data_IF_903225312182
#
_entry.id   IF_903225312182
#
_cell.length_a   1.000
_cell.length_b   1.000
_cell.length_c   1.000
_cell.angle_alpha   90.00
_cell.angle_beta   90.00
_cell.angle_gamma   90.00
#
_symmetry.space_group_name_H-M   'P 1'
#
loop_
_entity.id
_entity.type
_entity.pdbx_description
1 polymer ?
2 non-polymer ?
3 non-polymer ?
4 water ?
#
# COMPACT_ATOMS: atom_id res chain seq x y z
N UNK A 9 -25.85 -15.02 12.50
CA UNK A 9 -24.83 -16.07 12.66
C UNK A 9 -23.87 -16.15 11.47
N UNK A 10 -22.73 -16.82 11.67
CA UNK A 10 -21.74 -17.02 10.60
C UNK A 10 -22.09 -18.24 9.75
N UNK A 11 -21.68 -18.22 8.47
CA UNK A 11 -22.01 -19.37 7.62
C UNK A 11 -21.44 -20.66 8.21
N UNK A 12 -22.12 -21.76 7.95
CA UNK A 12 -21.74 -23.07 8.47
C UNK A 12 -20.37 -23.53 7.96
N UNK A 13 -20.07 -23.23 6.69
CA UNK A 13 -18.78 -23.60 6.10
C UNK A 13 -17.61 -22.84 6.74
N UNK A 14 -17.82 -21.57 7.06
CA UNK A 14 -16.82 -20.82 7.80
C UNK A 14 -16.62 -21.47 9.17
N UNK A 15 -17.73 -21.67 9.88
CA UNK A 15 -17.73 -22.18 11.24
C UNK A 15 -17.06 -23.55 11.30
N UNK A 16 -17.29 -24.35 10.27
CA UNK A 16 -16.66 -25.65 10.20
C UNK A 16 -15.13 -25.61 10.38
N UNK A 17 -14.51 -24.53 9.92
CA UNK A 17 -13.05 -24.49 9.87
C UNK A 17 -12.41 -23.51 10.82
N UNK A 18 -13.22 -22.60 11.35
CA UNK A 18 -12.69 -21.52 12.16
C UNK A 18 -13.59 -21.24 13.34
N UNK A 19 -12.97 -20.90 14.45
CA UNK A 19 -13.67 -20.28 15.56
C UNK A 19 -13.52 -18.76 15.42
N UNK A 20 -14.63 -18.05 15.29
CA UNK A 20 -14.58 -16.60 15.17
C UNK A 20 -14.33 -15.94 16.53
N UNK A 21 -13.73 -14.74 16.48
CA UNK A 21 -13.34 -14.02 17.69
C UNK A 21 -13.59 -12.50 17.55
N UNK A 22 -12.89 -11.72 18.37
CA UNK A 22 -13.09 -10.26 18.48
C UNK A 22 -12.88 -9.51 17.16
N UNK A 23 -13.41 -8.29 17.08
CA UNK A 23 -13.17 -7.41 15.94
C UNK A 23 -11.81 -6.71 16.08
N UNK A 24 -11.16 -6.44 14.94
CA UNK A 24 -9.84 -5.83 14.94
C UNK A 24 -9.83 -4.42 14.34
N UNK A 25 -10.49 -4.27 13.19
CA UNK A 25 -10.55 -2.99 12.48
C UNK A 25 -11.76 -2.84 11.57
N UNK A 26 -11.93 -1.64 10.99
CA UNK A 26 -13.07 -1.37 10.09
C UNK A 26 -12.66 -0.76 8.74
N UNK A 30 -15.53 -2.62 4.82
CA UNK A 30 -16.05 -3.60 5.74
C UNK A 30 -15.28 -3.77 7.06
N UNK A 31 -15.46 -4.95 7.67
CA UNK A 31 -14.91 -5.23 9.00
C UNK A 31 -13.92 -6.40 9.02
N UNK A 32 -13.07 -6.45 10.05
CA UNK A 32 -12.07 -7.50 10.18
C UNK A 32 -12.07 -8.14 11.58
N UNK A 33 -12.28 -9.45 11.63
CA UNK A 33 -12.30 -10.15 12.90
C UNK A 33 -11.09 -11.06 13.08
N UNK A 34 -10.71 -11.26 14.34
CA UNK A 34 -9.74 -12.28 14.70
C UNK A 34 -10.43 -13.65 14.64
N UNK A 35 -9.70 -14.66 14.20
CA UNK A 35 -10.21 -16.02 14.24
C UNK A 35 -9.11 -17.04 14.40
N UNK A 36 -9.49 -18.24 14.81
CA UNK A 36 -8.56 -19.36 14.95
C UNK A 36 -8.91 -20.45 13.97
N UNK A 37 -7.92 -20.90 13.22
CA UNK A 37 -8.13 -22.01 12.31
C UNK A 37 -8.12 -23.31 13.12
N UNK A 38 -9.19 -24.10 13.00
CA UNK A 38 -9.32 -25.31 13.81
C UNK A 38 -8.17 -26.29 13.59
N UNK A 39 -7.80 -26.50 12.34
CA UNK A 39 -6.74 -27.45 11.98
C UNK A 39 -5.40 -27.18 12.67
N UNK A 40 -5.04 -25.91 12.83
CA UNK A 40 -3.71 -25.55 13.30
C UNK A 40 -3.70 -24.85 14.64
N UNK A 41 -4.87 -24.39 15.08
CA UNK A 41 -5.00 -23.60 16.30
C UNK A 41 -4.27 -22.27 16.21
N UNK A 42 -4.00 -21.86 14.99
CA UNK A 42 -3.27 -20.64 14.73
C UNK A 42 -4.24 -19.49 14.48
N UNK A 43 -3.80 -18.27 14.80
CA UNK A 43 -4.64 -17.08 14.60
C UNK A 43 -4.67 -16.65 13.13
N UNK A 44 -5.85 -16.27 12.65
CA UNK A 44 -5.98 -15.73 11.30
C UNK A 44 -6.80 -14.46 11.35
N UNK A 45 -6.82 -13.74 10.24
CA UNK A 45 -7.73 -12.60 10.12
C UNK A 45 -8.84 -12.90 9.12
N UNK A 46 -10.05 -12.48 9.44
CA UNK A 46 -11.17 -12.69 8.52
C UNK A 46 -11.83 -11.36 8.18
N UNK A 47 -11.71 -11.00 6.91
CA UNK A 47 -12.31 -9.78 6.37
C UNK A 47 -13.73 -10.09 5.87
N UNK A 48 -14.69 -9.39 6.47
CA UNK A 48 -16.10 -9.50 6.13
C UNK A 48 -16.58 -8.30 5.32
N UNK A 49 -16.95 -8.57 4.07
CA UNK A 49 -17.48 -7.55 3.17
C UNK A 49 -18.96 -7.81 2.88
N UNK A 50 -19.84 -6.96 3.41
CA UNK A 50 -21.29 -7.12 3.23
C UNK A 50 -21.74 -7.08 1.75
N UNK A 51 -22.97 -7.51 1.50
CA UNK A 51 -23.52 -7.47 0.14
C UNK A 51 -24.68 -6.46 0.03
N UNK A 64 -20.31 -4.21 -5.00
CA UNK A 64 -19.66 -5.03 -3.96
C UNK A 64 -18.81 -6.16 -4.56
N UNK A 65 -19.46 -7.01 -5.35
CA UNK A 65 -18.82 -8.19 -5.93
C UNK A 65 -17.60 -7.90 -6.82
N UNK A 66 -17.59 -6.77 -7.51
CA UNK A 66 -16.48 -6.48 -8.42
C UNK A 66 -15.19 -6.26 -7.63
N UNK A 67 -15.24 -5.34 -6.67
CA UNK A 67 -14.12 -5.07 -5.76
C UNK A 67 -13.57 -6.35 -5.12
N UNK A 68 -14.48 -7.19 -4.62
CA UNK A 68 -14.12 -8.44 -3.97
C UNK A 68 -13.50 -9.44 -4.95
N UNK A 69 -14.16 -9.63 -6.08
CA UNK A 69 -13.67 -10.59 -7.07
C UNK A 69 -12.28 -10.18 -7.57
N UNK A 70 -12.01 -8.88 -7.64
CA UNK A 70 -10.72 -8.43 -8.16
C UNK A 70 -9.65 -8.55 -7.09
N UNK A 71 -10.00 -8.16 -5.86
CA UNK A 71 -9.05 -8.26 -4.76
C UNK A 71 -8.63 -9.71 -4.61
N UNK A 72 -9.62 -10.59 -4.69
CA UNK A 72 -9.36 -12.00 -4.51
C UNK A 72 -8.52 -12.52 -5.66
N UNK A 73 -8.89 -12.14 -6.89
CA UNK A 73 -8.17 -12.60 -8.06
C UNK A 73 -6.74 -12.06 -8.02
N UNK A 74 -6.60 -10.84 -7.51
CA UNK A 74 -5.28 -10.22 -7.38
C UNK A 74 -4.42 -10.88 -6.33
N UNK A 75 -4.94 -10.96 -5.11
CA UNK A 75 -4.17 -11.52 -4.00
C UNK A 75 -3.79 -12.99 -4.22
N UNK A 76 -4.64 -13.71 -4.93
CA UNK A 76 -4.36 -15.11 -5.24
C UNK A 76 -3.18 -15.26 -6.19
N UNK A 77 -2.99 -14.28 -7.07
CA UNK A 77 -1.93 -14.41 -8.06
C UNK A 77 -0.63 -13.72 -7.62
N UNK A 78 -0.72 -12.91 -6.57
CA UNK A 78 0.42 -12.15 -6.08
C UNK A 78 1.21 -12.84 -4.97
N UNK A 79 2.52 -12.63 -4.96
CA UNK A 79 3.38 -13.34 -4.04
C UNK A 79 4.59 -12.52 -3.61
N UNK A 80 4.42 -11.69 -2.58
CA UNK A 80 5.47 -10.79 -2.10
C UNK A 80 5.41 -10.60 -0.57
N UNK A 81 6.58 -10.55 0.08
CA UNK A 81 6.69 -10.44 1.55
C UNK A 81 5.94 -9.23 2.13
N UNK A 82 5.73 -8.22 1.30
CA UNK A 82 5.08 -6.99 1.79
C UNK A 82 3.71 -6.77 1.17
N UNK A 83 3.17 -7.82 0.55
CA UNK A 83 1.78 -7.84 0.11
C UNK A 83 1.04 -8.92 0.93
N UNK A 84 -0.11 -8.56 1.51
CA UNK A 84 -0.90 -9.50 2.29
C UNK A 84 -1.40 -10.73 1.49
N UNK A 85 -1.26 -11.92 2.08
CA UNK A 85 -1.64 -13.16 1.41
C UNK A 85 -3.01 -13.66 1.86
N UNK A 86 -3.78 -14.16 0.91
CA UNK A 86 -5.09 -14.67 1.23
C UNK A 86 -4.99 -16.17 1.53
N UNK A 87 -5.78 -16.63 2.49
CA UNK A 87 -5.72 -18.00 2.99
C UNK A 87 -6.95 -18.82 2.57
N UNK A 88 -8.10 -18.19 2.57
CA UNK A 88 -9.36 -18.87 2.29
C UNK A 88 -10.42 -17.83 1.93
N UNK A 89 -11.48 -18.25 1.25
CA UNK A 89 -12.57 -17.35 0.86
C UNK A 89 -13.94 -18.02 1.03
N UNK A 90 -14.91 -17.25 1.49
CA UNK A 90 -16.28 -17.74 1.63
C UNK A 90 -17.31 -16.80 0.98
N UNK A 91 -17.99 -17.32 -0.04
CA UNK A 91 -19.05 -16.59 -0.74
C UNK A 91 -20.42 -17.01 -0.18
N UNK A 92 -20.99 -16.17 0.69
CA UNK A 92 -22.20 -16.55 1.41
C UNK A 92 -23.21 -15.42 1.49
N UNK A 93 -23.93 -15.34 2.60
CA UNK A 93 -24.85 -14.24 2.84
C UNK A 93 -24.01 -12.96 2.82
N UNK A 94 -22.72 -13.12 3.14
CA UNK A 94 -21.73 -12.07 2.99
C UNK A 94 -20.43 -12.64 2.45
N UNK A 95 -19.48 -11.76 2.15
CA UNK A 95 -18.16 -12.19 1.72
C UNK A 95 -17.24 -12.39 2.92
N UNK A 96 -16.51 -13.50 2.93
CA UNK A 96 -15.55 -13.77 4.00
C UNK A 96 -14.19 -14.10 3.42
N UNK A 97 -13.25 -13.20 3.65
CA UNK A 97 -11.88 -13.41 3.19
C UNK A 97 -10.96 -13.72 4.35
N UNK A 98 -10.25 -14.82 4.27
CA UNK A 98 -9.39 -15.27 5.36
C UNK A 98 -7.95 -14.93 5.02
N UNK A 99 -7.38 -14.00 5.78
CA UNK A 99 -5.99 -13.59 5.58
C UNK A 99 -5.09 -13.92 6.78
N UNK A 100 -3.80 -13.97 6.50
CA UNK A 100 -2.80 -14.03 7.57
C UNK A 100 -2.98 -12.81 8.46
N UNK A 101 -2.81 -12.99 9.76
CA UNK A 101 -3.08 -11.95 10.73
C UNK A 101 -1.90 -11.01 10.89
N UNK A 102 -2.18 -9.73 11.04
CA UNK A 102 -1.15 -8.72 11.27
C UNK A 102 -1.28 -8.16 12.68
N UNK A 103 -0.47 -8.68 13.60
CA UNK A 103 -0.60 -8.38 15.02
C UNK A 103 -0.35 -6.90 15.38
N UNK A 104 0.54 -6.26 14.63
CA UNK A 104 0.91 -4.87 14.88
C UNK A 104 -0.12 -3.81 14.56
N UNK A 105 -1.15 -4.16 13.80
CA UNK A 105 -2.19 -3.22 13.45
C UNK A 105 -1.86 -2.24 12.32
N UNK A 106 -2.65 -1.17 12.24
CA UNK A 106 -2.52 -0.17 11.18
C UNK A 106 -1.38 0.82 11.43
N UNK A 107 -0.67 1.17 10.37
CA UNK A 107 0.33 2.23 10.41
C UNK A 107 -0.31 3.53 10.82
N UNK A 108 -1.59 3.66 10.50
CA UNK A 108 -2.38 4.82 10.88
C UNK A 108 -2.19 5.11 12.38
N UNK A 109 -2.39 4.11 13.22
CA UNK A 109 -2.30 4.29 14.68
C UNK A 109 -0.96 4.83 15.14
N UNK A 110 0.09 4.60 14.36
CA UNK A 110 1.41 5.08 14.74
C UNK A 110 1.66 6.55 14.36
N UNK A 111 0.73 7.17 13.65
CA UNK A 111 0.97 8.52 13.12
C UNK A 111 -0.11 9.52 13.46
N UNK A 112 -1.19 9.06 14.10
CA UNK A 112 -2.27 9.93 14.52
C UNK A 112 -1.95 10.68 15.81
N UNK A 113 -2.66 11.79 16.02
CA UNK A 113 -2.38 12.65 17.15
C UNK A 113 -0.98 13.21 17.09
N UNK A 114 -0.54 13.56 15.87
CA UNK A 114 0.78 14.11 15.62
C UNK A 114 1.91 13.25 16.15
N UNK A 115 1.60 11.98 16.42
CA UNK A 115 2.64 11.05 16.83
C UNK A 115 3.72 11.00 15.77
N UNK A 116 4.93 10.75 16.23
CA UNK A 116 6.12 10.94 15.42
C UNK A 116 6.82 9.60 15.25
N UNK A 117 7.00 9.16 14.01
CA UNK A 117 7.83 7.98 13.78
C UNK A 117 9.28 8.44 13.68
N UNK A 118 10.19 7.74 14.37
CA UNK A 118 11.59 8.15 14.28
C UNK A 118 12.12 7.86 12.87
N UNK A 119 12.89 8.80 12.35
CA UNK A 119 13.25 8.78 10.94
C UNK A 119 13.69 7.41 10.43
N UNK A 120 14.42 6.66 11.24
CA UNK A 120 14.98 5.41 10.76
C UNK A 120 13.89 4.35 10.62
N UNK A 121 12.86 4.47 11.46
CA UNK A 121 11.70 3.60 11.36
C UNK A 121 10.91 3.92 10.09
N UNK A 122 10.74 5.21 9.82
CA UNK A 122 10.17 5.67 8.56
C UNK A 122 10.87 5.02 7.37
N UNK A 123 12.19 4.93 7.44
CA UNK A 123 12.93 4.45 6.31
C UNK A 123 12.67 2.96 6.15
N UNK A 124 12.67 2.24 7.26
CA UNK A 124 12.45 0.81 7.20
C UNK A 124 11.06 0.50 6.60
N UNK A 125 10.04 1.18 7.11
CA UNK A 125 8.68 1.01 6.64
C UNK A 125 8.52 1.42 5.16
N UNK A 126 9.02 2.60 4.84
CA UNK A 126 8.81 3.16 3.52
C UNK A 126 9.51 2.34 2.45
N UNK A 127 10.67 1.83 2.80
CA UNK A 127 11.42 0.96 1.92
C UNK A 127 10.60 -0.29 1.57
N UNK A 128 9.96 -0.90 2.57
CA UNK A 128 9.09 -2.03 2.30
C UNK A 128 7.88 -1.62 1.45
N UNK A 129 7.35 -0.42 1.72
CA UNK A 129 6.24 0.11 0.95
C UNK A 129 6.65 0.23 -0.51
N UNK A 130 7.85 0.76 -0.75
CA UNK A 130 8.35 0.96 -2.11
C UNK A 130 8.51 -0.38 -2.84
N UNK A 131 9.09 -1.38 -2.18
CA UNK A 131 9.25 -2.69 -2.81
C UNK A 131 7.89 -3.27 -3.19
N UNK A 132 6.94 -3.20 -2.25
CA UNK A 132 5.61 -3.72 -2.48
C UNK A 132 4.98 -3.06 -3.70
N UNK A 133 4.96 -1.73 -3.71
CA UNK A 133 4.31 -1.01 -4.77
C UNK A 133 5.09 -1.15 -6.09
N UNK A 134 6.40 -1.32 -6.00
CA UNK A 134 7.16 -1.61 -7.20
C UNK A 134 6.70 -2.92 -7.82
N UNK A 135 6.48 -3.90 -6.95
CA UNK A 135 6.07 -5.22 -7.34
C UNK A 135 4.69 -5.19 -8.02
N UNK A 136 3.74 -4.48 -7.39
CA UNK A 136 2.44 -4.26 -7.99
C UNK A 136 2.57 -3.72 -9.40
N UNK A 137 3.39 -2.69 -9.56
CA UNK A 137 3.53 -2.01 -10.82
C UNK A 137 4.20 -2.86 -11.90
N UNK A 138 5.27 -3.58 -11.52
CA UNK A 138 5.90 -4.57 -12.41
C UNK A 138 4.88 -5.58 -12.92
N UNK A 139 3.88 -5.85 -12.10
CA UNK A 139 2.84 -6.84 -12.41
C UNK A 139 1.55 -6.28 -12.96
N UNK A 140 1.56 -5.04 -13.46
CA UNK A 140 0.37 -4.43 -14.04
C UNK A 140 -0.79 -4.15 -13.08
N UNK A 141 -0.47 -3.95 -11.79
CA UNK A 141 -1.48 -3.60 -10.80
C UNK A 141 -1.24 -2.22 -10.23
N UNK A 142 -2.31 -1.43 -10.17
CA UNK A 142 -2.28 -0.13 -9.52
C UNK A 142 -3.21 -0.18 -8.30
N UNK A 143 -2.70 0.16 -7.12
CA UNK A 143 -3.48 0.07 -5.89
C UNK A 143 -4.60 1.13 -5.75
N UNK A 144 -4.23 2.42 -5.88
CA UNK A 144 -5.19 3.52 -5.93
C UNK A 144 -5.78 3.97 -4.61
N UNK A 145 -5.52 3.23 -3.55
CA UNK A 145 -6.03 3.64 -2.24
C UNK A 145 -4.96 3.45 -1.14
N UNK A 146 -3.72 3.85 -1.42
CA UNK A 146 -2.66 3.71 -0.43
C UNK A 146 -2.79 4.85 0.58
N UNK A 147 -2.80 4.49 1.85
CA UNK A 147 -2.89 5.41 2.99
C UNK A 147 -2.53 4.62 4.28
N UNK A 148 -2.21 5.32 5.39
CA UNK A 148 -1.76 4.63 6.61
C UNK A 148 -2.68 3.51 7.07
N UNK A 149 -3.98 3.64 6.80
CA UNK A 149 -4.99 2.67 7.23
C UNK A 149 -4.84 1.33 6.52
N UNK A 150 -4.21 1.34 5.36
CA UNK A 150 -4.12 0.16 4.52
C UNK A 150 -2.72 -0.41 4.49
N UNK A 151 -1.90 0.07 5.43
CA UNK A 151 -0.56 -0.46 5.66
C UNK A 151 -0.53 -1.15 7.03
N UNK A 152 -0.23 -2.45 7.07
CA UNK A 152 -0.27 -3.15 8.35
C UNK A 152 1.10 -3.58 8.82
N UNK A 153 1.29 -3.51 10.13
CA UNK A 153 2.53 -3.94 10.78
C UNK A 153 2.42 -5.39 11.28
N UNK A 154 3.44 -6.19 11.03
CA UNK A 154 3.37 -7.63 11.30
C UNK A 154 3.50 -7.99 12.78
N UNK A 155 3.91 -7.03 13.60
CA UNK A 155 4.00 -7.28 15.02
C UNK A 155 4.03 -5.95 15.75
N UNK A 156 4.07 -6.02 17.08
CA UNK A 156 4.09 -4.81 17.89
C UNK A 156 5.50 -4.26 18.08
N UNK A 157 6.49 -5.01 17.59
CA UNK A 157 7.87 -4.51 17.54
C UNK A 157 7.88 -3.26 16.67
N UNK A 158 8.87 -2.40 16.86
CA UNK A 158 8.95 -1.19 16.06
C UNK A 158 9.70 -1.53 14.78
N UNK A 159 10.51 -2.57 14.83
CA UNK A 159 11.16 -3.08 13.65
C UNK A 159 10.40 -4.32 13.24
N UNK A 160 9.49 -4.18 12.28
CA UNK A 160 8.70 -5.33 11.84
C UNK A 160 8.55 -5.31 10.33
N UNK A 161 7.86 -6.30 9.79
CA UNK A 161 7.50 -6.28 8.39
C UNK A 161 6.19 -5.52 8.23
N UNK A 162 6.07 -4.80 7.14
CA UNK A 162 4.78 -4.20 6.82
C UNK A 162 4.18 -4.92 5.61
N UNK A 163 2.87 -4.92 5.49
CA UNK A 163 2.22 -5.48 4.32
C UNK A 163 1.10 -4.56 3.88
N UNK A 164 0.99 -4.38 2.56
CA UNK A 164 -0.10 -3.59 2.01
C UNK A 164 -1.36 -4.44 1.87
N UNK A 165 -2.49 -3.86 2.26
CA UNK A 165 -3.78 -4.52 2.18
C UNK A 165 -4.81 -3.68 1.41
N UNK A 166 -6.07 -4.16 1.39
CA UNK A 166 -7.21 -3.45 0.78
C UNK A 166 -7.09 -3.17 -0.71
N UNK A 167 -7.11 -4.24 -1.49
CA UNK A 167 -6.94 -4.11 -2.92
C UNK A 167 -8.25 -3.95 -3.68
N UNK A 168 -9.32 -3.58 -2.98
CA UNK A 168 -10.62 -3.43 -3.61
C UNK A 168 -10.60 -2.46 -4.77
N UNK A 169 -9.99 -1.29 -4.56
CA UNK A 169 -9.99 -0.21 -5.54
C UNK A 169 -8.93 -0.33 -6.63
N UNK A 170 -8.24 -1.45 -6.68
CA UNK A 170 -7.14 -1.51 -7.61
C UNK A 170 -7.60 -1.70 -9.05
N UNK A 171 -6.68 -1.52 -9.97
CA UNK A 171 -6.98 -1.57 -11.39
C UNK A 171 -5.89 -2.40 -12.01
N UNK A 172 -6.26 -3.16 -13.02
CA UNK A 172 -5.31 -4.00 -13.72
C UNK A 172 -5.02 -3.32 -15.05
N UNK A 173 -3.76 -3.03 -15.32
CA UNK A 173 -3.36 -2.55 -16.63
C UNK A 173 -3.54 -3.69 -17.64
N UNK A 174 -3.90 -3.35 -18.87
CA UNK A 174 -4.04 -4.34 -19.94
C UNK A 174 -3.86 -3.69 -21.30
N UNK A 175 -3.88 -4.50 -22.37
CA UNK A 175 -3.75 -3.96 -23.73
C UNK A 175 -4.84 -2.94 -24.00
N UNK A 176 -4.44 -1.68 -24.06
CA UNK A 176 -5.42 -0.60 -24.05
C UNK A 176 -6.32 -0.63 -25.27
N UNK A 177 -7.54 -0.13 -25.08
CA UNK A 177 -8.37 0.17 -26.22
C UNK A 177 -7.64 1.25 -27.01
N UNK A 178 -6.91 2.12 -26.30
CA UNK A 178 -6.12 3.17 -26.94
C UNK A 178 -5.10 2.60 -27.90
N UNK A 179 -4.35 1.61 -27.44
CA UNK A 179 -3.36 0.98 -28.29
C UNK A 179 -4.03 0.44 -29.56
N UNK A 180 -5.14 -0.25 -29.40
CA UNK A 180 -5.83 -0.83 -30.55
C UNK A 180 -6.24 0.27 -31.53
N UNK A 181 -6.81 1.36 -30.99
CA UNK A 181 -7.21 2.49 -31.81
C UNK A 181 -6.05 3.09 -32.60
N UNK A 182 -4.84 3.07 -32.04
CA UNK A 182 -3.68 3.63 -32.72
C UNK A 182 -3.21 2.79 -33.90
N UNK A 183 -3.83 1.62 -34.08
CA UNK A 183 -3.37 0.70 -35.11
C UNK A 183 -4.02 0.97 -36.46
N UNK A 184 -5.17 1.64 -36.45
CA UNK A 184 -5.79 2.08 -37.68
C UNK A 184 -5.50 3.53 -38.04
N UNK A 185 -6.10 4.00 -39.12
CA UNK A 185 -5.97 5.40 -39.47
C UNK A 185 -7.09 6.18 -38.80
N UNK A 186 -6.74 7.34 -38.24
CA UNK A 186 -7.61 8.17 -37.41
C UNK A 186 -8.51 9.04 -38.25
N UNK A 187 -8.71 8.65 -39.50
CA UNK A 187 -9.66 9.35 -40.36
C UNK A 187 -10.88 9.87 -39.58
N UNK A 188 -11.44 9.01 -38.72
CA UNK A 188 -12.69 9.34 -38.05
C UNK A 188 -12.50 9.62 -36.59
N UNK A 189 -11.24 9.54 -36.16
CA UNK A 189 -10.86 9.60 -34.76
C UNK A 189 -10.78 11.01 -34.17
N UNK A 190 -11.49 11.26 -33.06
CA UNK A 190 -11.53 12.57 -32.41
C UNK A 190 -10.18 13.06 -31.89
N UNK A 191 -9.98 14.38 -31.96
CA UNK A 191 -8.75 15.05 -31.52
C UNK A 191 -8.33 14.67 -30.09
N UNK A 192 -9.27 14.61 -29.15
CA UNK A 192 -8.94 14.39 -27.74
C UNK A 192 -8.35 13.00 -27.49
N UNK A 193 -8.66 12.05 -28.35
CA UNK A 193 -8.09 10.73 -28.19
C UNK A 193 -6.61 10.81 -28.53
N UNK A 194 -6.30 11.42 -29.67
CA UNK A 194 -4.92 11.65 -30.07
C UNK A 194 -4.11 12.43 -29.03
N UNK A 195 -4.69 13.48 -28.46
CA UNK A 195 -4.01 14.23 -27.42
C UNK A 195 -3.73 13.39 -26.17
N UNK A 196 -4.66 12.50 -25.83
CA UNK A 196 -4.52 11.67 -24.64
C UNK A 196 -3.30 10.75 -24.71
N UNK A 197 -2.81 10.50 -25.93
CA UNK A 197 -1.63 9.68 -26.15
C UNK A 197 -0.38 10.23 -25.42
N UNK A 198 -0.24 11.55 -25.34
CA UNK A 198 0.89 12.14 -24.67
C UNK A 198 1.04 11.70 -23.21
N UNK A 199 -0.10 11.54 -22.54
CA UNK A 199 -0.11 11.33 -21.10
C UNK A 199 -0.51 9.91 -20.71
N UNK A 200 -0.86 9.10 -21.71
CA UNK A 200 -1.30 7.73 -21.45
C UNK A 200 -0.22 6.86 -20.82
N UNK A 201 -0.66 5.95 -19.97
CA UNK A 201 0.22 4.93 -19.43
C UNK A 201 0.98 5.40 -18.20
N UNK A 202 0.49 6.45 -17.53
CA UNK A 202 1.12 6.94 -16.31
C UNK A 202 0.17 6.90 -15.11
N UNK A 203 -0.85 6.04 -15.20
CA UNK A 203 -1.82 5.85 -14.12
C UNK A 203 -1.18 5.41 -12.80
N UNK A 204 -0.14 4.59 -12.91
CA UNK A 204 0.58 4.10 -11.74
C UNK A 204 1.19 5.22 -10.92
N UNK A 205 1.48 6.35 -11.56
CA UNK A 205 2.02 7.48 -10.86
C UNK A 205 1.12 7.96 -9.69
N UNK A 206 -0.18 7.64 -9.71
CA UNK A 206 -1.04 8.05 -8.60
C UNK A 206 -0.64 7.36 -7.30
N UNK A 207 -0.09 6.15 -7.41
CA UNK A 207 0.39 5.44 -6.23
C UNK A 207 1.63 6.12 -5.66
N UNK A 208 2.41 6.74 -6.53
CA UNK A 208 3.66 7.32 -6.07
C UNK A 208 3.41 8.64 -5.36
N UNK A 209 2.37 9.37 -5.81
CA UNK A 209 1.93 10.52 -5.08
C UNK A 209 1.51 10.12 -3.66
N UNK A 210 0.64 9.12 -3.56
CA UNK A 210 0.17 8.64 -2.28
C UNK A 210 1.28 8.25 -1.32
N UNK A 211 2.30 7.58 -1.86
CA UNK A 211 3.41 7.18 -1.03
C UNK A 211 4.08 8.45 -0.52
N UNK A 212 4.16 9.45 -1.40
CA UNK A 212 4.70 10.75 -1.05
C UNK A 212 4.01 11.35 0.16
N UNK A 213 2.68 11.39 0.11
CA UNK A 213 1.89 11.88 1.22
C UNK A 213 2.10 11.02 2.49
N UNK A 214 2.08 9.71 2.33
CA UNK A 214 2.27 8.82 3.47
C UNK A 214 3.64 9.07 4.13
N UNK A 215 4.68 9.27 3.33
CA UNK A 215 6.02 9.49 3.83
C UNK A 215 6.11 10.82 4.59
N UNK A 216 5.56 11.87 3.99
CA UNK A 216 5.45 13.17 4.62
C UNK A 216 4.87 13.05 6.04
N UNK A 217 3.71 12.41 6.13
CA UNK A 217 3.00 12.21 7.38
C UNK A 217 3.85 11.43 8.41
N UNK A 218 4.52 10.38 7.94
CA UNK A 218 5.37 9.59 8.80
C UNK A 218 6.54 10.38 9.40
N UNK A 219 7.19 11.18 8.56
CA UNK A 219 8.36 11.96 8.95
C UNK A 219 8.01 13.12 9.90
N UNK A 220 6.85 13.72 9.69
CA UNK A 220 6.54 15.03 10.25
C UNK A 220 5.42 14.99 11.30
N UNK A 221 4.61 13.94 11.28
CA UNK A 221 3.49 13.79 12.19
C UNK A 221 2.27 14.58 11.78
N UNK A 222 2.31 15.22 10.61
CA UNK A 222 1.13 15.95 10.11
C UNK A 222 0.97 15.80 8.58
N UNK A 223 -0.24 16.06 8.06
CA UNK A 223 -0.56 15.93 6.63
C UNK A 223 -0.06 17.11 5.82
N UNK A 224 0.47 16.87 4.61
CA UNK A 224 0.96 17.97 3.78
C UNK A 224 -0.16 18.82 3.22
N UNK A 225 -1.32 18.22 2.98
CA UNK A 225 -2.47 18.93 2.44
C UNK A 225 -3.62 18.71 3.39
N UNK A 226 -4.31 19.79 3.73
CA UNK A 226 -5.14 19.79 4.92
C UNK A 226 -5.97 21.07 4.95
N UNK A 227 -7.07 21.08 5.67
CA UNK A 227 -7.83 22.32 5.79
C UNK A 227 -7.53 23.08 7.10
N UNK A 228 -6.78 22.43 7.99
CA UNK A 228 -6.38 23.02 9.26
C UNK A 228 -5.60 24.32 9.04
N UNK A 229 -6.22 25.44 9.42
CA UNK A 229 -5.58 26.75 9.41
C UNK A 229 -5.08 27.19 8.03
N UNK A 230 -5.99 27.18 7.07
CA UNK A 230 -5.71 27.69 5.74
C UNK A 230 -6.99 28.24 5.21
N UNK A 231 -6.88 29.19 4.31
CA UNK A 231 -8.04 29.64 3.56
C UNK A 231 -8.02 28.99 2.17
N UNK A 232 -6.91 28.33 1.86
CA UNK A 232 -6.79 27.64 0.57
C UNK A 232 -7.52 26.30 0.60
N UNK A 233 -8.37 26.07 -0.38
CA UNK A 233 -9.08 24.80 -0.49
C UNK A 233 -8.11 23.61 -0.60
N UNK A 234 -8.56 22.46 -0.08
CA UNK A 234 -7.79 21.24 -0.18
C UNK A 234 -7.45 21.00 -1.65
N UNK A 235 -8.45 21.09 -2.52
CA UNK A 235 -8.25 20.87 -3.94
C UNK A 235 -7.15 21.76 -4.50
N UNK A 236 -7.16 23.04 -4.11
CA UNK A 236 -6.17 24.00 -4.62
C UNK A 236 -4.73 23.72 -4.16
N UNK A 237 -4.56 23.28 -2.91
CA UNK A 237 -3.23 22.92 -2.41
C UNK A 237 -2.69 21.76 -3.20
N UNK A 238 -3.54 20.76 -3.44
CA UNK A 238 -3.12 19.54 -4.13
C UNK A 238 -2.74 19.81 -5.59
N UNK A 239 -3.57 20.51 -6.35
CA UNK A 239 -3.26 20.75 -7.76
C UNK A 239 -2.10 21.71 -7.93
N UNK A 240 -1.92 22.62 -6.99
CA UNK A 240 -0.79 23.55 -7.05
C UNK A 240 0.50 22.86 -6.56
N UNK A 241 0.35 21.82 -5.75
CA UNK A 241 1.50 21.09 -5.22
C UNK A 241 2.09 21.74 -4.00
N UNK A 242 1.40 22.73 -3.45
CA UNK A 242 1.92 23.50 -2.33
C UNK A 242 1.55 22.95 -0.94
N UNK A 243 2.35 22.01 -0.46
CA UNK A 243 2.12 21.42 0.85
C UNK A 243 2.47 22.41 1.96
N UNK A 244 1.90 22.15 3.12
CA UNK A 244 2.13 22.93 4.32
C UNK A 244 3.49 22.61 4.93
N UNK A 245 4.48 23.45 4.65
CA UNK A 245 5.81 23.24 5.24
C UNK A 245 6.07 23.98 6.57
N UNK A 246 6.16 23.20 7.65
CA UNK A 246 6.39 23.74 8.99
C UNK A 246 7.83 23.48 9.43
N UNK A 247 8.69 24.48 9.26
CA UNK A 247 10.13 24.34 9.47
C UNK A 247 10.50 23.77 10.83
N UNK A 248 9.81 24.23 11.88
CA UNK A 248 10.10 23.77 13.24
C UNK A 248 10.01 22.24 13.33
N UNK A 249 8.98 21.68 12.73
CA UNK A 249 8.80 20.23 12.76
C UNK A 249 9.81 19.53 11.85
N UNK A 250 10.02 20.08 10.66
CA UNK A 250 10.91 19.47 9.68
C UNK A 250 12.39 19.62 10.00
N UNK A 251 12.70 20.61 10.83
CA UNK A 251 14.08 20.88 11.21
C UNK A 251 14.73 19.65 11.81
N UNK A 252 13.98 18.93 12.63
CA UNK A 252 14.53 17.72 13.26
C UNK A 252 14.59 16.53 12.28
N UNK A 253 14.25 16.78 11.03
CA UNK A 253 14.23 15.72 10.02
C UNK A 253 15.35 15.93 9.01
N UNK A 254 15.95 14.82 8.57
CA UNK A 254 17.06 14.87 7.63
C UNK A 254 16.66 15.56 6.33
N UNK A 255 17.66 15.95 5.54
CA UNK A 255 17.42 16.70 4.32
C UNK A 255 17.29 15.74 3.13
N UNK A 256 17.86 14.54 3.27
CA UNK A 256 17.69 13.49 2.26
C UNK A 256 16.24 13.01 2.22
N UNK A 257 15.67 12.82 3.41
CA UNK A 257 14.29 12.41 3.54
C UNK A 257 13.36 13.42 2.85
N UNK A 258 13.43 14.66 3.28
CA UNK A 258 12.59 15.72 2.73
C UNK A 258 12.77 15.84 1.21
N UNK A 259 13.99 15.62 0.73
CA UNK A 259 14.26 15.65 -0.71
C UNK A 259 13.47 14.58 -1.48
N UNK A 260 13.48 13.35 -0.98
CA UNK A 260 12.69 12.27 -1.57
C UNK A 260 11.20 12.61 -1.57
N UNK A 261 10.72 13.10 -0.42
CA UNK A 261 9.35 13.56 -0.34
C UNK A 261 9.05 14.54 -1.48
N UNK A 262 9.96 15.48 -1.70
CA UNK A 262 9.75 16.52 -2.71
C UNK A 262 9.68 15.94 -4.11
N UNK A 263 10.39 14.85 -4.35
CA UNK A 263 10.41 14.25 -5.68
C UNK A 263 9.17 13.38 -5.92
N UNK A 264 8.52 12.97 -4.84
CA UNK A 264 7.28 12.24 -4.94
C UNK A 264 6.08 13.19 -5.05
N UNK A 265 6.14 14.34 -4.39
CA UNK A 265 5.01 15.26 -4.44
C UNK A 265 5.11 16.20 -5.65
N UNK A 266 5.38 15.63 -6.83
CA UNK A 266 5.46 16.41 -8.06
C UNK A 266 4.15 16.33 -8.82
N UNK A 267 3.58 17.49 -9.08
CA UNK A 267 2.26 17.61 -9.72
C UNK A 267 2.19 16.93 -11.07
N UNK A 268 3.19 17.16 -11.91
CA UNK A 268 3.33 16.50 -13.22
C UNK A 268 3.55 14.98 -13.06
N UNK A 269 2.57 14.16 -13.49
CA UNK A 269 2.72 12.71 -13.26
C UNK A 269 3.90 12.12 -14.03
N UNK A 270 4.32 12.77 -15.13
CA UNK A 270 5.38 12.22 -15.96
C UNK A 270 6.76 12.51 -15.38
N UNK A 271 6.86 13.60 -14.62
CA UNK A 271 8.06 14.02 -13.92
C UNK A 271 8.18 13.37 -12.53
N UNK A 272 7.04 13.00 -11.96
CA UNK A 272 7.01 12.41 -10.63
C UNK A 272 7.96 11.19 -10.55
N UNK A 273 8.64 11.03 -9.43
CA UNK A 273 9.46 9.86 -9.19
C UNK A 273 8.65 8.57 -9.31
N UNK A 274 9.17 7.59 -10.02
CA UNK A 274 8.60 6.25 -9.98
C UNK A 274 9.16 5.55 -8.74
N UNK A 275 8.68 4.35 -8.46
CA UNK A 275 9.24 3.54 -7.38
C UNK A 275 10.74 3.21 -7.56
N UNK A 276 11.16 2.86 -8.79
CA UNK A 276 12.57 2.65 -9.11
C UNK A 276 13.46 3.84 -8.73
N UNK A 277 13.02 5.04 -9.11
CA UNK A 277 13.77 6.24 -8.79
C UNK A 277 13.80 6.46 -7.29
N UNK A 278 12.70 6.11 -6.63
CA UNK A 278 12.60 6.30 -5.19
C UNK A 278 13.58 5.36 -4.49
N UNK A 279 13.69 4.14 -5.03
CA UNK A 279 14.53 3.08 -4.45
C UNK A 279 16.02 3.36 -4.64
N UNK A 280 16.34 4.16 -5.65
CA UNK A 280 17.73 4.50 -5.93
C UNK A 280 18.08 5.87 -5.38
N UNK A 281 17.13 6.48 -4.68
CA UNK A 281 17.38 7.76 -4.03
C UNK A 281 18.28 7.55 -2.81
N UNK A 282 19.26 8.46 -2.64
CA UNK A 282 20.24 8.42 -1.56
C UNK A 282 19.65 8.08 -0.19
N UNK A 283 18.47 8.60 0.12
CA UNK A 283 17.89 8.36 1.44
C UNK A 283 17.70 6.87 1.73
N UNK A 284 17.63 6.06 0.67
CA UNK A 284 17.39 4.63 0.85
C UNK A 284 18.64 3.79 0.56
N UNK A 285 19.73 4.48 0.26
CA UNK A 285 21.03 3.82 0.19
C UNK A 285 21.55 3.69 1.63
N UNK A 286 20.96 2.75 2.36
CA UNK A 286 21.19 2.61 3.79
C UNK A 286 21.32 1.12 4.14
N UNK A 287 22.57 0.65 4.17
CA UNK A 287 22.87 -0.77 4.28
C UNK A 287 22.44 -1.40 5.60
N UNK A 288 22.43 -0.58 6.64
CA UNK A 288 21.93 -1.04 7.92
C UNK A 288 20.47 -1.40 7.80
N UNK A 289 19.68 -0.45 7.31
CA UNK A 289 18.24 -0.60 7.15
C UNK A 289 17.91 -1.85 6.35
N UNK A 290 18.57 -2.04 5.22
CA UNK A 290 18.29 -3.19 4.36
C UNK A 290 18.61 -4.50 5.11
N UNK A 291 19.63 -4.44 5.96
CA UNK A 291 20.04 -5.54 6.83
C UNK A 291 18.90 -5.92 7.76
N UNK A 292 18.44 -4.94 8.53
CA UNK A 292 17.34 -5.16 9.46
C UNK A 292 16.12 -5.77 8.74
N UNK A 293 15.89 -5.35 7.49
CA UNK A 293 14.77 -5.85 6.72
C UNK A 293 15.00 -7.31 6.33
N UNK A 294 16.16 -7.59 5.75
CA UNK A 294 16.54 -8.98 5.44
C UNK A 294 16.48 -9.87 6.67
N UNK A 295 16.95 -9.34 7.80
CA UNK A 295 16.84 -10.04 9.09
C UNK A 295 15.39 -10.43 9.36
N UNK A 296 14.50 -9.44 9.36
CA UNK A 296 13.07 -9.64 9.57
C UNK A 296 12.47 -10.65 8.59
N UNK A 297 12.97 -10.66 7.36
CA UNK A 297 12.50 -11.60 6.37
C UNK A 297 12.75 -13.06 6.76
N UNK A 298 14.02 -13.42 6.84
CA UNK A 298 14.37 -14.81 7.14
C UNK A 298 13.77 -15.21 8.48
N UNK A 299 13.65 -14.25 9.38
CA UNK A 299 13.00 -14.51 10.65
C UNK A 299 11.53 -14.94 10.48
N UNK A 300 10.79 -14.25 9.61
CA UNK A 300 9.39 -14.59 9.35
C UNK A 300 9.32 -15.99 8.78
N UNK A 301 10.28 -16.30 7.91
CA UNK A 301 10.26 -17.51 7.12
C UNK A 301 10.85 -18.74 7.82
N UNK A 302 11.51 -18.51 8.95
CA UNK A 302 12.16 -19.59 9.71
C UNK A 302 11.25 -20.81 9.87
N UNK A 303 10.00 -20.57 10.23
CA UNK A 303 9.07 -21.65 10.54
C UNK A 303 8.58 -22.42 9.30
N UNK A 304 8.78 -21.83 8.12
CA UNK A 304 8.25 -22.40 6.88
C UNK A 304 9.32 -23.09 6.02
N UNK A 305 10.58 -22.87 6.35
CA UNK A 305 11.69 -23.26 5.49
C UNK A 305 11.94 -24.77 5.40
N UNK A 306 11.83 -25.32 4.19
CA UNK A 306 12.18 -26.72 3.93
C UNK A 306 13.68 -26.84 3.76
N UNK A 307 14.22 -28.06 3.95
CA UNK A 307 15.67 -28.25 3.73
C UNK A 307 16.00 -28.16 2.25
N UNK A 308 17.24 -27.87 1.92
CA UNK A 308 17.55 -27.64 0.50
C UNK A 308 18.72 -28.49 0.05
N UNK A 309 18.73 -28.86 -1.23
CA UNK A 309 19.88 -29.56 -1.80
C UNK A 309 21.10 -28.66 -1.66
N UNK A 310 22.10 -29.13 -0.94
CA UNK A 310 23.37 -28.43 -0.86
C UNK A 310 24.40 -29.14 -1.75
#
# INVERSE_FOLDING_TARGET
GPLGSHMSVYPKALRDEYIMSKTLGSGACGEVKLAFERKTCKKVAIKIISKRKFAIGSAREADPALNVETEIEILKKLNHPCIIKIKNFFDAEDYYIVLELMEGGELFDKVVGNKRLKEATCKLYFYQMLLAVQYLHENGIIHRDLKPENVLLSSQEEDCLIKITDFGHSKILGETSLMRTLCGTPTYLAPEVLVSVGTAGYNRAVDCWSLGVILFICLSGYPPFSEHRTQVSLKDQITSGKYNFIPEVWAEVSEKALDLVKKLLVVDPKARFTTEEALRHPWLQDEDMKRKFQDLLSEENESTALPQVLAQPSTSRKRPREGEAEGAE
#
